data_IF_977089093419
#
_entry.id   IF_977089093419
#
_cell.length_a   1.000
_cell.length_b   1.000
_cell.length_c   1.000
_cell.angle_alpha   90.00
_cell.angle_beta   90.00
_cell.angle_gamma   90.00
#
_symmetry.space_group_name_H-M   'P 1'
#
loop_
_entity.id
_entity.type
_entity.pdbx_description
1 polymer ?
#
# COMPACT_ATOMS: atom_id res chain seq x y z
N UNK A 1 -19.53 2.63 14.40
CA UNK A 1 -19.59 1.56 13.35
C UNK A 1 -20.61 2.59 12.46
N UNK A 2 -20.30 3.12 11.49
CA UNK A 2 -21.11 3.57 10.43
C UNK A 2 -22.51 3.25 9.40
N UNK A 3 -23.39 2.81 9.74
CA UNK A 3 -24.22 2.43 9.42
C UNK A 3 -24.54 1.79 7.72
N UNK A 4 -23.99 2.74 7.55
CA UNK A 4 -23.36 3.05 6.01
C UNK A 4 -22.40 1.89 5.32
N UNK A 5 -21.50 1.53 6.16
CA UNK A 5 -20.32 0.32 5.73
C UNK A 5 -21.09 -0.48 5.65
N UNK A 6 -21.71 -0.95 6.78
CA UNK A 6 -22.69 -2.06 6.70
C UNK A 6 -23.89 -2.26 5.50
N UNK A 7 -23.66 -1.35 4.48
CA UNK A 7 -24.94 -1.25 3.71
C UNK A 7 -24.15 -1.03 2.37
N UNK A 8 -22.76 -1.08 1.98
CA UNK A 8 -21.94 -1.26 0.95
C UNK A 8 -22.10 -2.23 0.91
N UNK A 9 -22.70 -2.99 0.21
CA UNK A 9 -22.24 -4.62 -0.79
C UNK A 9 -21.16 -4.71 -1.48
N UNK A 10 -19.64 -4.64 -0.15
CA UNK A 10 -18.70 -4.96 -0.67
C UNK A 10 -18.02 -5.70 -1.40
N UNK A 11 -19.59 -7.34 -1.22
CA UNK A 11 -18.95 -8.36 -1.64
C UNK A 11 -18.86 -8.22 -3.53
N UNK A 12 -19.29 -6.94 -3.85
CA UNK A 12 -19.17 -7.06 -5.83
C UNK A 12 -18.67 -5.37 -5.51
N UNK A 13 -17.59 -4.88 -5.79
CA UNK A 13 -16.96 -3.80 -5.83
C UNK A 13 -17.06 -3.04 -7.75
N UNK A 14 -18.04 -2.47 -7.86
CA UNK A 14 -18.09 -2.26 -9.37
C UNK A 14 -16.52 -1.69 -9.84
N UNK A 15 -16.61 -2.50 -10.68
CA UNK A 15 -15.45 -2.34 -11.84
C UNK A 15 -15.23 -1.00 -12.44
N UNK A 16 -14.18 0.35 -12.03
CA UNK A 16 -13.71 1.14 -13.21
C UNK A 16 -13.11 0.62 -14.48
N UNK A 17 -13.37 0.99 -15.42
CA UNK A 17 -12.57 0.92 -17.38
C UNK A 17 -12.62 2.03 -17.24
N UNK A 18 -11.88 2.50 -18.59
CA UNK A 18 -11.18 4.12 -18.93
C UNK A 18 -12.52 4.30 -19.66
N UNK A 19 -13.99 3.78 -19.84
CA UNK A 19 -14.51 4.43 -20.43
C UNK A 19 -15.51 5.18 -19.26
N UNK A 20 -15.45 4.29 -17.81
CA UNK A 20 -16.18 5.06 -16.76
C UNK A 20 -15.37 6.27 -16.19
N UNK A 21 -13.84 5.67 -16.25
CA UNK A 21 -13.24 6.74 -15.87
C UNK A 21 -13.26 8.27 -16.66
N UNK A 22 -13.44 7.97 -17.93
CA UNK A 22 -13.58 9.31 -18.46
C UNK A 22 -14.98 10.17 -18.34
N UNK A 23 -16.33 9.13 -18.24
CA UNK A 23 -17.77 9.65 -17.53
C UNK A 23 -17.59 10.22 -16.49
N UNK A 24 -16.73 9.47 -15.34
CA UNK A 24 -16.97 9.96 -14.07
C UNK A 24 -16.08 11.92 -14.07
N UNK A 25 -14.84 11.25 -15.02
CA UNK A 25 -13.91 12.74 -15.38
C UNK A 25 -14.88 13.98 -16.25
N UNK A 26 -15.66 13.88 -16.85
CA UNK A 26 -16.80 14.57 -17.71
C UNK A 26 -17.78 15.35 -16.45
N UNK A 27 -18.00 14.47 -15.19
CA UNK A 27 -18.99 14.65 -14.66
C UNK A 27 -18.14 16.33 -13.60
N UNK A 28 -17.03 15.85 -13.83
CA UNK A 28 -16.48 17.06 -12.59
C UNK A 28 -16.73 18.81 -12.62
N UNK A 29 -16.97 19.28 -12.30
CA UNK A 29 -16.98 20.63 -12.41
C UNK A 29 -15.95 21.15 -13.02
N UNK A 30 -16.01 21.82 -14.09
CA UNK A 30 -15.02 22.45 -14.99
C UNK A 30 -13.33 21.59 -15.26
N UNK A 31 -13.71 20.15 -15.42
CA UNK A 31 -12.81 19.45 -15.66
C UNK A 31 -12.10 19.82 -16.71
N UNK A 32 -12.85 19.72 -18.40
CA UNK A 32 -12.85 20.40 -19.31
C UNK A 32 -12.66 21.79 -19.70
N UNK A 33 -12.61 22.43 -18.47
CA UNK A 33 -12.39 23.78 -18.85
C UNK A 33 -10.63 24.13 -18.47
N UNK A 34 -10.11 24.83 -19.54
CA UNK A 34 -8.77 25.12 -19.08
C UNK A 34 -8.36 26.13 -18.49
N UNK A 35 -8.95 27.09 -18.28
CA UNK A 35 -8.79 27.51 -16.98
C UNK A 35 -8.67 27.20 -15.44
N UNK A 36 -9.39 25.85 -15.48
CA UNK A 36 -9.14 25.06 -13.84
C UNK A 36 -8.00 24.60 -14.02
N UNK A 37 -6.51 25.21 -13.09
CA UNK A 37 -5.43 24.46 -12.05
C UNK A 37 -5.59 22.61 -12.74
N UNK A 38 -4.69 22.32 -13.43
CA UNK A 38 -4.21 20.73 -13.81
C UNK A 38 -4.47 20.06 -12.23
N UNK A 39 -3.68 20.40 -10.76
CA UNK A 39 -3.53 20.24 -10.17
C UNK A 39 -5.38 20.10 -9.19
N UNK A 40 -6.12 20.72 -9.17
CA UNK A 40 -7.42 21.20 -8.93
C UNK A 40 -8.34 19.76 -10.00
N UNK A 41 -7.60 19.57 -11.19
CA UNK A 41 -8.45 18.59 -11.74
C UNK A 41 -7.98 16.66 -11.09
N UNK A 42 -6.90 16.96 -11.18
CA UNK A 42 -6.33 15.65 -10.30
C UNK A 42 -6.89 15.39 -9.08
N UNK A 43 -7.08 16.47 -7.78
CA UNK A 43 -7.13 16.31 -7.23
C UNK A 43 -9.37 15.97 -7.16
N UNK A 44 -9.46 16.44 -8.05
CA UNK A 44 -11.08 16.18 -7.78
C UNK A 44 -11.67 14.43 -8.67
N UNK A 45 -11.05 14.35 -9.30
CA UNK A 45 -10.39 12.60 -9.92
C UNK A 45 -10.22 11.95 -8.81
N UNK A 46 -8.48 12.22 -7.88
CA UNK A 46 -9.05 11.32 -6.87
C UNK A 46 -9.90 10.98 -6.21
N UNK A 47 -10.83 12.52 -5.82
CA UNK A 47 -11.89 12.11 -4.77
C UNK A 47 -13.16 11.40 -5.26
N UNK A 48 -13.36 11.51 -6.71
CA UNK A 48 -14.52 10.76 -7.36
C UNK A 48 -13.92 9.31 -7.29
N UNK A 49 -12.84 8.36 -7.60
CA UNK A 49 -12.57 7.31 -7.70
C UNK A 49 -12.69 6.81 -6.21
N UNK A 50 -12.50 7.80 -5.04
CA UNK A 50 -12.34 7.40 -3.96
C UNK A 50 -13.75 7.03 -3.55
N UNK A 51 -14.51 8.23 -3.76
CA UNK A 51 -16.38 8.65 -3.38
C UNK A 51 -16.53 6.63 -4.25
N UNK A 52 -16.28 6.63 -5.18
CA UNK A 52 -16.56 5.50 -6.04
C UNK A 52 -16.59 4.04 -5.06
N UNK A 53 -15.15 4.04 -4.79
CA UNK A 53 -14.84 3.12 -4.33
C UNK A 53 -15.28 2.39 -2.55
N UNK A 54 -14.92 3.72 -1.56
CA UNK A 54 -15.43 4.20 -0.15
C UNK A 54 -16.56 4.33 0.04
N UNK A 55 -17.41 4.90 -1.30
CA UNK A 55 -18.54 5.68 -0.77
C UNK A 55 -18.23 7.31 -0.11
N UNK A 56 -19.57 8.21 -0.43
CA UNK A 56 -19.32 10.04 -0.55
C UNK A 56 -19.37 9.78 1.49
N UNK A 57 -19.76 9.16 1.79
CA UNK A 57 -19.91 9.61 3.41
C UNK A 57 -18.62 9.27 3.95
N UNK A 58 -17.89 8.05 3.54
CA UNK A 58 -16.51 7.66 4.41
C UNK A 58 -15.40 9.15 3.41
N UNK A 59 -15.53 9.17 2.35
CA UNK A 59 -14.36 10.54 1.82
C UNK A 59 -14.85 11.82 2.41
N UNK A 60 -16.12 12.10 2.78
CA UNK A 60 -16.78 13.26 3.49
C UNK A 60 -16.04 13.41 4.88
N UNK A 61 -16.06 11.82 5.73
CA UNK A 61 -15.51 12.15 6.92
C UNK A 61 -13.98 12.00 7.04
N UNK A 62 -13.67 11.07 6.09
CA UNK A 62 -11.83 10.63 6.35
C UNK A 62 -11.04 11.75 6.07
N UNK A 63 -11.54 12.31 4.82
CA UNK A 63 -11.00 13.72 4.09
C UNK A 63 -10.95 14.61 4.85
N UNK A 64 -11.90 15.04 5.90
CA UNK A 64 -11.69 16.48 6.58
C UNK A 64 -10.97 15.52 8.22
N UNK A 65 -11.00 14.34 8.23
CA UNK A 65 -10.40 14.01 9.26
C UNK A 65 -9.12 13.77 9.31
N UNK A 66 -8.64 13.02 8.30
CA UNK A 66 -7.17 12.87 8.38
C UNK A 66 -6.32 13.92 7.09
N UNK A 67 -6.71 14.88 6.53
CA UNK A 67 -6.21 15.64 5.24
C UNK A 67 -6.89 16.68 5.55
N UNK A 68 -7.05 17.25 6.40
CA UNK A 68 -7.81 18.48 6.53
C UNK A 68 -8.71 19.31 5.14
N UNK A 69 -9.24 18.35 4.55
CA UNK A 69 -9.43 18.75 3.53
C UNK A 69 -11.13 19.23 3.96
N UNK A 70 -10.87 20.36 3.76
CA UNK A 70 -12.82 21.21 4.13
C UNK A 70 -12.97 21.36 2.49
N UNK A 71 -14.34 21.04 2.50
CA UNK A 71 -15.15 21.19 1.19
C UNK A 71 -14.81 22.75 0.49
N UNK A 72 -14.90 22.50 -0.49
CA UNK A 72 -14.62 24.39 -1.29
C UNK A 72 -12.66 25.03 -0.65
N UNK A 73 -12.26 24.17 -0.40
CA UNK A 73 -10.61 24.54 -0.12
C UNK A 73 -9.38 23.81 -0.85
N UNK A 74 -9.92 22.94 -1.48
CA UNK A 74 -9.10 22.24 -2.54
C UNK A 74 -7.05 22.81 -2.70
N UNK A 75 -7.42 23.78 -2.69
CA UNK A 75 -6.55 24.80 -2.90
C UNK A 75 -4.92 24.53 -1.51
N UNK A 76 -5.55 24.10 -0.66
CA UNK A 76 -5.33 24.47 0.73
C UNK A 76 -4.42 23.22 1.16
N UNK A 77 -4.97 22.27 0.89
CA UNK A 77 -4.05 20.55 1.13
C UNK A 77 -2.80 20.70 0.41
N UNK A 78 -2.05 20.39 1.59
CA UNK A 78 -0.62 20.22 2.04
C UNK A 78 -0.40 19.31 0.48
N UNK A 79 0.66 19.57 0.02
CA UNK A 79 1.10 18.36 -0.97
C UNK A 79 1.29 17.05 -0.65
N UNK A 80 1.57 16.57 0.43
CA UNK A 80 1.54 15.50 0.95
C UNK A 80 0.35 14.74 0.98
N UNK A 81 -0.92 15.04 1.65
CA UNK A 81 -2.11 15.37 1.43
C UNK A 81 -2.11 14.65 0.52
N UNK A 82 -2.14 15.42 -0.67
CA UNK A 82 -2.57 15.40 -2.31
C UNK A 82 -1.86 14.13 -2.65
N UNK A 83 -0.62 13.73 -2.50
CA UNK A 83 0.04 12.56 -2.58
C UNK A 83 -0.52 11.13 -1.73
N UNK A 84 -0.99 11.28 -0.56
CA UNK A 84 -1.32 10.23 0.08
C UNK A 84 -3.08 10.14 -0.79
N UNK A 85 -3.67 11.00 -1.12
CA UNK A 85 -5.08 11.08 -1.72
C UNK A 85 -4.39 10.36 -3.12
N UNK A 86 -3.88 10.73 -4.32
CA UNK A 86 -3.21 10.47 -4.99
C UNK A 86 -3.32 8.85 -5.15
N UNK A 87 -2.30 8.12 -4.38
CA UNK A 87 -2.12 7.05 -4.06
C UNK A 87 -3.15 5.89 -3.77
N UNK A 88 -3.98 6.04 -2.69
CA UNK A 88 -5.10 5.77 -2.52
C UNK A 88 -6.06 5.41 -3.65
N UNK A 89 -6.05 6.65 -4.33
CA UNK A 89 -7.09 6.44 -6.10
C UNK A 89 -6.74 5.49 -6.29
N UNK A 90 -5.01 5.95 -6.43
CA UNK A 90 -4.33 4.92 -7.94
C UNK A 90 -4.38 3.58 -7.36
N UNK A 91 -4.19 3.21 -5.67
CA UNK A 91 -3.99 1.87 -5.32
C UNK A 91 -5.58 1.45 -5.41
N UNK A 92 -6.44 2.26 -5.20
CA UNK A 92 -7.80 1.35 -5.62
C UNK A 92 -8.23 0.85 -7.13
N UNK A 93 -7.83 1.63 -7.65
CA UNK A 93 -8.18 1.75 -9.67
C UNK A 93 -7.26 0.33 -9.71
N UNK A 94 -5.78 0.05 -9.02
CA UNK A 94 -5.03 -0.77 -10.04
C UNK A 94 -5.56 -2.22 -9.59
N UNK A 95 -5.99 -2.14 -8.08
CA UNK A 95 -5.83 -3.40 -7.46
C UNK A 95 -7.55 -4.18 -7.07
N UNK A 96 -8.18 -3.19 -8.37
CA UNK A 96 -9.54 -3.25 -7.83
C UNK A 96 -10.21 -5.28 -8.40
N UNK A 97 -9.03 -5.73 -9.31
CA UNK A 97 -9.50 -6.90 -9.78
C UNK A 97 -8.80 -8.15 -8.78
N UNK A 98 -8.20 -7.61 -7.77
CA UNK A 98 -7.64 -8.90 -6.88
C UNK A 98 -8.98 -9.38 -5.96
N UNK A 99 -8.28 -10.43 -6.14
CA UNK A 99 -9.27 -11.36 -5.46
C UNK A 99 -9.20 -11.10 -3.87
N UNK A 100 -10.53 -10.81 -3.13
CA UNK A 100 -10.80 -10.52 -1.79
C UNK A 100 -10.15 -9.46 -1.35
N UNK A 101 -9.91 -8.23 -2.45
CA UNK A 101 -9.39 -6.78 -2.28
C UNK A 101 -10.74 -6.09 -0.96
N UNK A 102 -11.91 -6.39 -1.08
CA UNK A 102 -13.17 -5.81 -0.28
C UNK A 102 -12.56 -6.55 1.13
N UNK A 103 -11.21 -7.15 1.55
CA UNK A 103 -10.74 -7.23 2.98
C UNK A 103 -10.19 -5.90 3.49
N UNK A 104 -8.99 -5.32 2.80
CA UNK A 104 -8.29 -3.93 3.16
C UNK A 104 -9.04 -3.17 3.21
N UNK A 105 -10.39 -2.89 2.11
CA UNK A 105 -11.40 -1.90 2.61
C UNK A 105 -12.19 -1.97 3.67
N UNK A 106 -12.86 -3.04 4.04
CA UNK A 106 -13.61 -3.12 4.97
C UNK A 106 -12.72 -2.72 6.33
N UNK A 107 -11.09 -2.75 6.50
CA UNK A 107 -10.50 -2.37 7.19
C UNK A 107 -9.96 -0.65 7.22
N UNK A 108 -9.80 -0.50 5.97
CA UNK A 108 -9.72 0.87 5.95
C UNK A 108 -11.18 2.10 6.03
N UNK A 109 -12.41 1.08 6.18
CA UNK A 109 -13.71 2.30 6.28
C UNK A 109 -13.78 1.86 7.91
N UNK A 110 -13.21 0.91 8.61
CA UNK A 110 -13.12 0.80 10.22
C UNK A 110 -11.72 1.47 10.66
N UNK A 111 -11.60 1.30 12.08
CA UNK A 111 -10.49 1.93 12.83
C UNK A 111 -9.47 1.50 12.46
N UNK A 112 -8.74 1.04 11.82
CA UNK A 112 -7.50 0.15 10.91
C UNK A 112 -6.83 1.00 10.02
N UNK A 113 -7.32 1.77 9.71
CA UNK A 113 -6.98 2.33 8.52
C UNK A 113 -5.62 2.82 8.10
N UNK A 114 -4.79 2.86 8.69
CA UNK A 114 -3.31 2.75 9.12
C UNK A 114 -2.70 1.15 8.77
N UNK A 115 -2.73 0.06 8.84
CA UNK A 115 -2.72 -1.27 8.41
C UNK A 115 -3.47 -1.52 7.46
N UNK A 116 -4.84 -1.22 7.20
CA UNK A 116 -4.92 -1.79 5.64
C UNK A 116 -4.33 -0.94 4.53
N UNK A 117 -4.04 0.34 4.90
CA UNK A 117 -3.31 1.08 3.59
C UNK A 117 -1.93 0.65 3.67
N UNK A 118 -1.14 -0.03 4.75
CA UNK A 118 -0.21 -0.76 4.42
C UNK A 118 -0.51 -1.89 3.54
N UNK A 119 -1.36 -2.20 3.74
CA UNK A 119 -1.96 -3.58 2.86
C UNK A 119 -2.16 -3.65 1.34
N UNK A 120 -2.64 -2.33 1.23
CA UNK A 120 -3.13 -1.55 -0.19
C UNK A 120 -1.34 -1.10 -0.71
N UNK A 121 -0.91 -0.83 -0.33
CA UNK A 121 0.62 -0.28 -0.58
C UNK A 121 1.40 -1.44 -0.56
N UNK A 122 1.66 -2.61 0.38
CA UNK A 122 1.74 -4.23 -0.15
C UNK A 122 1.62 -4.73 -1.51
N UNK A 123 0.22 -4.79 -1.38
CA UNK A 123 -0.42 -5.13 -2.93
C UNK A 123 -0.10 -4.00 -4.43
N UNK A 124 -0.11 -2.79 -4.26
CA UNK A 124 0.92 -2.04 -4.90
C UNK A 124 2.31 -2.19 -5.57
N UNK A 125 3.14 -2.75 -4.71
CA UNK A 125 4.26 -3.38 -4.57
C UNK A 125 4.51 -4.74 -5.18
N UNK A 126 3.44 -5.41 -5.13
CA UNK A 126 3.40 -6.89 -5.45
C UNK A 126 2.81 -6.80 -7.12
N UNK A 127 2.05 -5.63 -7.29
CA UNK A 127 1.43 -5.44 -8.88
C UNK A 127 2.38 -5.12 -9.36
N UNK A 128 3.29 -4.21 -9.32
CA UNK A 128 4.12 -3.40 -9.72
C UNK A 128 5.69 -4.40 -10.24
N UNK A 129 5.48 -5.42 -9.77
CA UNK A 129 6.15 -6.78 -10.30
C UNK A 129 5.77 -7.86 -10.87
N UNK A 130 4.64 -7.57 -11.02
CA UNK A 130 3.49 -8.82 -11.97
C UNK A 130 3.78 -9.71 -11.14
N UNK A 131 3.56 -9.79 -9.83
CA UNK A 131 3.19 -11.32 -9.10
C UNK A 131 1.96 -10.93 -8.91
N UNK A 132 1.28 -12.08 -9.42
CA UNK A 132 -0.08 -12.72 -8.68
C UNK A 132 -0.11 -12.97 -7.35
N UNK A 133 -1.14 -12.50 -6.58
CA UNK A 133 -1.52 -12.26 -5.19
C UNK A 133 -3.18 -12.12 -5.33
N UNK A 134 -3.49 -12.53 -3.92
CA UNK A 134 -5.07 -12.58 -3.14
C UNK A 134 -4.57 -11.97 -2.29
N UNK A 135 -5.56 -10.87 -1.45
CA UNK A 135 -6.16 -10.97 -0.23
C UNK A 135 -7.19 -11.89 0.93
N UNK A 136 -6.19 -12.19 1.99
CA UNK A 136 -7.08 -13.22 2.87
C UNK A 136 -8.55 -12.70 3.90
N UNK A 137 -9.42 -13.78 3.55
CA UNK A 137 -10.49 -13.14 4.57
C UNK A 137 -10.24 -13.31 5.79
N UNK A 138 -10.45 -12.73 6.51
CA UNK A 138 -10.14 -13.24 7.89
C UNK A 138 -11.31 -14.53 8.42
N UNK A 139 -10.59 -15.34 9.48
CA UNK A 139 -11.26 -16.41 9.88
C UNK A 139 -11.08 -16.28 11.43
N UNK A 140 -10.94 -15.09 12.28
CA UNK A 140 -10.45 -15.35 13.31
C UNK A 140 -9.61 -16.27 14.37
N UNK A 141 -8.40 -16.81 13.38
CA UNK A 141 -8.03 -17.99 13.44
C UNK A 141 -6.12 -17.99 13.36
N UNK A 142 -5.51 -17.70 14.11
CA UNK A 142 -4.32 -17.40 14.53
C UNK A 142 -3.93 -18.66 13.17
N UNK A 143 -2.39 -18.36 12.73
CA UNK A 143 -2.62 -19.09 11.38
C UNK A 143 -2.84 -19.46 9.88
N UNK A 144 -3.81 -18.67 10.50
CA UNK A 144 -4.90 -18.63 8.55
C UNK A 144 -5.36 -17.24 8.54
N UNK A 145 -5.18 -15.96 9.49
CA UNK A 145 -5.37 -14.90 9.59
C UNK A 145 -4.45 -13.95 8.84
N UNK A 146 -3.51 -14.29 7.87
CA UNK A 146 -2.62 -13.69 7.68
C UNK A 146 -2.43 -12.45 6.44
N UNK A 147 -2.22 -11.34 5.72
CA UNK A 147 -3.18 -10.83 5.40
C UNK A 147 -2.83 -11.08 3.55
N UNK A 148 -2.05 -11.67 3.19
CA UNK A 148 -1.70 -12.01 1.67
C UNK A 148 -1.62 -13.13 1.42
N UNK A 149 -1.85 -13.70 0.23
CA UNK A 149 -1.39 -15.04 -0.34
C UNK A 149 -0.60 -14.63 -1.85
N UNK A 150 0.86 -14.71 -1.50
CA UNK A 150 1.53 -14.88 -3.01
C UNK A 150 1.63 -15.99 -3.38
N UNK A 151 1.56 -15.95 -5.35
CA UNK A 151 1.63 -16.82 -6.07
C UNK A 151 3.43 -16.63 -6.90
N UNK A 152 3.96 -17.57 -6.32
CA UNK A 152 5.33 -17.52 -7.54
C UNK A 152 5.67 -18.25 -8.48
N UNK A 153 6.65 -18.00 -9.01
CA UNK A 153 6.63 -18.58 -10.53
C UNK A 153 6.93 -19.87 -10.66
N UNK A 154 7.18 -20.82 -9.29
CA UNK A 154 6.71 -22.12 -9.54
C UNK A 154 5.68 -22.79 -9.07
N UNK A 155 4.41 -21.75 -8.96
CA UNK A 155 3.30 -22.00 -8.62
C UNK A 155 3.04 -22.36 -7.34
N UNK A 156 3.80 -21.95 -6.12
CA UNK A 156 3.52 -22.33 -5.08
C UNK A 156 3.04 -20.95 -4.45
N UNK A 157 2.00 -20.91 -3.48
CA UNK A 157 1.52 -19.95 -2.89
C UNK A 157 2.37 -19.69 -1.13
N UNK A 158 2.62 -18.68 -1.39
CA UNK A 158 3.57 -17.92 0.48
C UNK A 158 2.59 -17.23 0.50
N UNK A 159 2.75 -16.94 2.41
CA UNK A 159 1.63 -16.67 3.20
C UNK A 159 2.16 -14.67 3.41
N UNK A 160 1.73 -13.80 3.04
CA UNK A 160 2.18 -12.46 3.67
C UNK A 160 1.83 -12.03 4.74
N UNK A 161 2.40 -11.55 5.35
CA UNK A 161 1.61 -10.73 6.72
C UNK A 161 2.72 -9.68 6.56
N UNK A 162 1.28 -8.14 6.64
CA UNK A 162 1.71 -6.99 6.29
C UNK A 162 2.02 -6.15 8.09
N UNK A 163 2.95 -5.78 8.36
CA UNK A 163 3.21 -4.77 9.14
C UNK A 163 3.33 -3.05 8.97
N UNK A 164 3.24 -1.98 9.96
CA UNK A 164 3.29 -0.66 9.51
C UNK A 164 4.30 -0.32 10.98
N UNK A 165 5.46 0.19 10.77
CA UNK A 165 6.20 1.04 11.45
C UNK A 165 6.38 2.71 11.53
N UNK A 166 6.21 3.27 12.09
CA UNK A 166 6.29 4.46 12.74
C UNK A 166 8.06 5.44 13.39
N UNK A 167 8.57 5.60 13.00
CA UNK A 167 9.48 6.73 13.61
C UNK A 167 9.47 6.10 14.84
N UNK A 168 8.56 6.21 15.75
CA UNK A 168 8.73 6.52 17.07
C UNK A 168 8.64 5.00 17.76
N UNK A 169 8.23 4.35 16.75
CA UNK A 169 8.31 2.74 17.20
C UNK A 169 9.05 1.80 16.50
N UNK A 170 10.06 2.37 15.92
CA UNK A 170 11.46 1.74 14.87
C UNK A 170 12.43 1.08 15.43
N UNK A 171 13.02 0.66 16.60
CA UNK A 171 13.77 0.91 17.52
C UNK A 171 14.34 -1.15 16.76
N UNK A 172 15.70 -1.44 17.02
CA UNK A 172 15.44 -2.81 16.80
C UNK A 172 14.92 -3.86 17.77
N UNK A 173 14.46 -3.26 18.83
CA UNK A 173 13.96 -4.38 19.51
C UNK A 173 12.43 -4.27 19.13
N UNK A 174 11.96 -3.20 18.81
CA UNK A 174 10.28 -3.19 18.43
C UNK A 174 10.10 -3.32 16.71
N UNK A 175 11.50 -3.62 16.07
CA UNK A 175 10.88 -4.26 14.76
C UNK A 175 10.95 -6.10 15.16
N UNK A 176 11.84 -6.27 16.29
CA UNK A 176 12.05 -7.82 16.10
C UNK A 176 10.98 -8.48 17.10
N UNK A 177 10.24 -7.60 17.75
CA UNK A 177 9.19 -8.03 18.48
C UNK A 177 7.71 -7.88 17.10
N UNK A 178 7.80 -7.52 16.40
CA UNK A 178 7.10 -6.91 15.30
C UNK A 178 7.02 -8.42 14.03
N UNK A 179 8.29 -8.53 13.85
CA UNK A 179 8.76 -9.68 13.45
C UNK A 179 8.25 -10.87 13.84
N UNK A 180 8.21 -11.04 15.21
CA UNK A 180 7.90 -12.42 16.01
C UNK A 180 6.59 -12.41 16.21
N UNK A 181 6.06 -11.53 16.31
CA UNK A 181 4.30 -11.47 15.79
C UNK A 181 3.78 -11.41 14.84
N UNK A 182 4.58 -11.36 13.81
CA UNK A 182 3.86 -11.63 12.41
C UNK A 182 4.50 -13.05 11.99
N UNK A 183 5.38 -13.88 12.51
CA UNK A 183 5.66 -15.23 12.17
C UNK A 183 4.69 -15.95 13.06
N UNK A 184 3.99 -15.28 13.96
CA UNK A 184 3.23 -16.19 14.76
C UNK A 184 2.16 -16.11 13.97
N UNK A 185 1.78 -15.52 13.18
CA UNK A 185 0.14 -15.16 12.21
C UNK A 185 0.08 -16.14 11.16
N UNK A 186 1.57 -16.34 10.78
CA UNK A 186 1.80 -17.12 9.66
C UNK A 186 1.12 -18.82 9.60
N UNK A 187 1.19 -19.23 9.09
CA UNK A 187 1.35 -21.13 9.02
C UNK A 187 2.89 -21.83 8.79
N UNK A 188 2.58 -22.81 9.76
CA UNK A 188 4.09 -23.40 9.81
C UNK A 188 4.39 -24.09 8.91
N UNK A 189 3.77 -24.81 7.96
CA UNK A 189 4.14 -25.79 7.04
C UNK A 189 4.10 -25.35 5.91
N UNK A 190 4.10 -23.35 5.59
CA UNK A 190 4.07 -22.86 4.50
C UNK A 190 5.48 -21.61 4.64
N UNK A 191 6.27 -21.74 3.66
CA UNK A 191 7.02 -20.53 3.18
C UNK A 191 6.17 -18.69 3.86
N UNK A 192 6.88 -18.26 4.60
CA UNK A 192 6.17 -16.81 5.58
C UNK A 192 6.67 -15.39 4.73
N UNK A 193 6.21 -14.40 4.39
CA UNK A 193 6.59 -13.51 4.23
C UNK A 193 6.26 -12.40 4.71
N UNK A 194 7.15 -11.88 5.59
CA UNK A 194 7.14 -10.13 6.42
C UNK A 194 7.09 -8.96 5.43
N UNK A 195 6.04 -8.10 5.57
CA UNK A 195 6.20 -7.06 4.44
C UNK A 195 5.96 -6.05 5.92
N UNK A 196 6.82 -4.90 5.71
CA UNK A 196 7.34 -3.76 6.72
C UNK A 196 7.15 -2.27 6.03
N UNK A 197 6.08 -1.91 6.64
CA UNK A 197 5.76 -0.73 5.77
C UNK A 197 6.18 0.61 6.97
N UNK A 198 7.64 1.05 6.63
CA UNK A 198 7.85 2.43 7.83
C UNK A 198 7.95 3.40 7.03
N UNK A 199 7.46 4.35 8.21
CA UNK A 199 7.00 5.98 8.08
C UNK A 199 8.15 6.76 8.19
N UNK A 200 8.65 7.11 6.99
CA UNK A 200 10.49 7.91 7.70
C UNK A 200 9.50 9.53 7.31
N UNK A 201 10.32 10.32 8.11
CA UNK A 201 9.81 12.37 7.44
C UNK A 201 10.88 12.07 6.65
N UNK A 202 12.05 12.08 6.92
CA UNK A 202 13.40 12.62 5.77
C UNK A 202 13.63 11.41 4.96
N UNK A 203 14.54 11.62 3.91
CA UNK A 203 15.12 10.77 3.52
C UNK A 203 16.43 10.29 4.18
N UNK A 204 17.56 10.88 4.96
CA UNK A 204 18.29 10.66 5.53
C UNK A 204 18.08 9.72 6.94
N UNK A 205 16.73 9.97 7.44
CA UNK A 205 16.32 8.96 8.76
C UNK A 205 15.49 7.44 7.66
N UNK A 206 15.03 7.74 6.52
CA UNK A 206 15.33 6.19 5.79
C UNK A 206 16.03 5.53 5.61
N UNK A 207 17.50 5.64 5.43
CA UNK A 207 18.94 5.32 5.20
C UNK A 207 19.07 4.93 6.62
N UNK A 208 19.04 5.97 7.34
CA UNK A 208 19.88 5.30 8.35
C UNK A 208 19.09 4.07 9.38
N UNK A 209 17.94 4.02 9.25
CA UNK A 209 17.29 2.93 9.49
C UNK A 209 17.23 1.74 8.82
N UNK A 210 17.37 1.77 7.75
CA UNK A 210 18.03 0.61 6.92
C UNK A 210 18.89 -0.26 7.08
N UNK A 211 20.12 0.22 8.15
CA UNK A 211 20.82 -0.27 8.59
C UNK A 211 20.63 -0.97 9.64
N UNK A 212 19.58 -0.08 10.43
CA UNK A 212 18.54 -0.66 11.70
C UNK A 212 18.00 -2.10 11.38
N UNK A 213 17.05 -1.78 10.69
CA UNK A 213 16.11 -3.00 10.13
C UNK A 213 17.19 -4.28 9.31
N UNK A 214 18.30 -3.67 8.41
CA UNK A 214 19.23 -5.24 8.44
C UNK A 214 19.37 -5.61 9.58
N UNK A 215 19.92 -4.86 10.37
CA UNK A 215 20.32 -5.72 11.53
C UNK A 215 19.46 -6.50 12.91
N UNK A 216 18.29 -5.88 12.57
CA UNK A 216 17.04 -6.99 13.11
C UNK A 216 16.58 -7.50 12.54
N UNK A 217 17.09 -7.72 11.03
CA UNK A 217 16.64 -9.10 9.95
C UNK A 217 17.55 -9.89 10.54
N UNK A 218 18.66 -9.85 10.48
CA UNK A 218 20.04 -10.74 10.68
C UNK A 218 19.64 -11.39 11.83
N UNK A 219 19.26 -10.37 13.00
CA UNK A 219 19.04 -11.23 14.20
C UNK A 219 18.09 -11.93 14.46
N UNK A 220 16.74 -11.76 13.50
CA UNK A 220 15.42 -12.64 13.72
C UNK A 220 15.72 -13.70 12.64
N UNK A 221 16.99 -14.10 11.73
CA UNK A 221 16.75 -15.29 11.19
C UNK A 221 18.14 -15.85 11.95
N UNK A 222 19.21 -15.26 12.53
CA UNK A 222 19.77 -15.72 13.80
C UNK A 222 19.29 -16.58 14.37
N UNK A 223 18.20 -16.32 14.88
CA UNK A 223 17.76 -16.96 16.35
C UNK A 223 17.37 -18.41 15.87
N UNK A 224 17.35 -18.84 14.99
CA UNK A 224 17.16 -19.98 14.47
C UNK A 224 15.65 -20.16 13.37
N UNK A 225 15.52 -19.02 13.26
CA UNK A 225 13.69 -18.84 12.71
C UNK A 225 14.39 -19.39 11.11
N UNK A 226 13.95 -20.59 10.51
CA UNK A 226 13.85 -21.34 9.31
C UNK A 226 12.42 -21.37 8.72
N UNK A 227 11.59 -20.41 8.91
CA UNK A 227 9.74 -20.24 8.25
C UNK A 227 9.65 -19.21 7.92
N UNK A 228 10.24 -17.97 7.73
CA UNK A 228 10.23 -17.13 7.04
C UNK A 228 11.31 -17.20 6.30
N UNK A 229 10.74 -16.90 5.22
CA UNK A 229 11.87 -17.04 3.46
C UNK A 229 12.16 -16.05 3.47
N UNK A 230 11.50 -14.46 3.34
CA UNK A 230 11.71 -13.04 3.36
C UNK A 230 11.05 -12.22 4.05
N UNK A 231 11.79 -11.22 4.07
CA UNK A 231 11.49 -10.05 4.84
C UNK A 231 11.35 -9.01 3.65
N UNK A 232 10.35 -7.58 3.61
CA UNK A 232 10.16 -6.98 2.41
C UNK A 232 10.12 -5.59 3.31
N UNK A 233 11.14 -4.81 3.32
CA UNK A 233 10.83 -3.22 3.90
C UNK A 233 10.61 -2.41 2.70
N UNK A 234 9.57 -1.17 3.24
CA UNK A 234 9.22 -0.12 2.50
C UNK A 234 9.31 1.26 3.42
N UNK A 235 9.37 1.90 2.75
CA UNK A 235 8.90 3.98 3.06
C UNK A 235 8.91 4.15 1.63
N UNK A 236 8.10 5.85 2.03
CA UNK A 236 8.06 6.78 1.17
C UNK A 236 8.96 8.25 1.88
N UNK A 237 8.78 9.32 1.02
CA UNK A 237 9.37 10.43 1.55
C UNK A 237 8.62 11.71 0.40
N UNK A 238 8.66 12.92 0.86
CA UNK A 238 9.34 13.73 -0.15
C UNK A 238 10.65 14.19 -0.43
N UNK A 239 11.06 14.64 -1.36
CA UNK A 239 11.89 14.75 -2.03
C UNK A 239 12.14 15.95 -2.78
N UNK A 240 12.93 17.20 -1.90
CA UNK A 240 13.02 18.47 -2.73
C UNK A 240 14.07 18.33 -3.92
N UNK A 241 13.19 19.05 -4.87
CA UNK A 241 14.01 18.49 -6.76
C UNK A 241 14.16 19.82 -7.19
N UNK A 242 14.04 21.15 -6.15
CA UNK A 242 14.50 22.66 -6.04
C UNK A 242 13.17 23.62 -6.79
N UNK A 243 13.82 24.82 -6.51
CA UNK A 243 12.36 25.39 -6.85
C UNK A 243 11.18 25.91 -5.51
N UNK A 244 11.31 24.76 -4.82
CA UNK A 244 10.22 24.61 -4.19
C UNK A 244 9.17 23.57 -4.71
N UNK A 245 9.62 22.84 -5.55
CA UNK A 245 8.70 21.49 -5.88
C UNK A 245 9.55 20.09 -5.36
N UNK A 246 8.65 19.33 -5.09
CA UNK A 246 9.19 18.14 -4.58
C UNK A 246 7.94 16.95 -4.64
N UNK A 247 9.12 16.17 -4.76
CA UNK A 247 8.22 14.76 -5.62
C UNK A 247 8.55 13.41 -5.06
N UNK A 248 7.67 12.79 -4.68
CA UNK A 248 7.42 11.43 -3.92
C UNK A 248 8.74 10.72 -4.51
N UNK A 249 9.56 9.88 -3.17
CA UNK A 249 9.97 8.76 -3.23
C UNK A 249 9.70 7.62 -3.19
N UNK A 250 10.18 6.62 -3.29
CA UNK A 250 9.77 5.22 -2.53
C UNK A 250 11.11 4.86 -2.70
N UNK A 251 11.07 4.11 -1.53
CA UNK A 251 12.52 2.62 -1.35
C UNK A 251 12.09 1.64 -0.83
N UNK A 252 12.25 0.60 -1.67
CA UNK A 252 12.07 -1.22 -1.01
C UNK A 252 13.19 -1.70 -0.98
N UNK A 253 13.62 -2.59 0.22
CA UNK A 253 14.51 -3.47 0.50
C UNK A 253 13.77 -4.84 0.52
N UNK A 254 14.90 -5.97 0.10
CA UNK A 254 13.92 -7.31 1.04
C UNK A 254 15.17 -7.89 1.31
N UNK A 255 14.93 -8.86 1.99
CA UNK A 255 16.28 -9.67 3.11
C UNK A 255 15.83 -11.18 2.80
N UNK A 256 16.40 -11.45 2.41
CA UNK A 256 16.09 -13.30 2.20
C UNK A 256 16.51 -14.03 3.22
N UNK A 257 16.16 -15.06 3.54
CA UNK A 257 16.38 -15.95 4.52
C UNK A 257 17.22 -17.13 3.90
N UNK A 258 18.34 -16.98 3.68
CA UNK A 258 19.15 -18.57 3.30
C UNK A 258 19.13 -19.63 4.16
N UNK A 259 18.80 -19.29 5.26
CA UNK A 259 18.76 -21.04 6.27
C UNK A 259 17.41 -20.78 5.95
N UNK A 260 16.34 -20.69 5.72
CA UNK A 260 15.14 -20.93 5.40
C UNK A 260 14.73 -22.88 5.01
N UNK A 261 13.73 -23.58 5.68
CA UNK A 261 13.56 -24.79 5.47
C UNK A 261 12.71 -25.19 4.38
N UNK A 262 12.01 -24.37 3.86
CA UNK A 262 11.50 -24.40 2.67
C UNK A 262 12.57 -24.36 1.28
N UNK A 263 12.83 -25.58 0.70
CA UNK A 263 13.54 -25.64 -0.47
C UNK A 263 12.98 -24.20 -1.73
N UNK A 264 14.26 -23.25 -2.47
CA UNK A 264 13.96 -23.01 -3.31
C UNK A 264 14.28 -21.06 -2.78
N UNK A 265 15.41 -20.88 -1.76
CA UNK A 265 15.93 -19.63 -1.86
C UNK A 265 15.98 -18.30 -2.78
N UNK A 266 16.48 -19.09 -3.77
CA UNK A 266 16.71 -18.01 -5.04
C UNK A 266 15.10 -17.52 -6.03
N UNK A 267 13.98 -18.66 -5.80
CA UNK A 267 12.29 -18.06 -6.41
C UNK A 267 12.01 -17.18 -5.26
N UNK A 268 12.98 -16.68 -4.37
CA UNK A 268 12.12 -16.28 -3.19
C UNK A 268 12.11 -14.34 -3.68
N UNK A 269 13.16 -13.96 -4.58
CA UNK A 269 13.28 -12.95 -4.74
C UNK A 269 12.07 -11.67 -5.23
N UNK A 270 11.69 -10.96 -4.58
CA UNK A 270 10.73 -10.21 -5.66
C UNK A 270 11.87 -9.13 -6.37
N UNK A 271 12.31 -8.26 -5.68
CA UNK A 271 13.39 -7.18 -5.71
C UNK A 271 15.33 -7.38 -6.15
N UNK A 272 15.60 -6.89 -6.71
CA UNK A 272 17.10 -6.45 -7.16
C UNK A 272 17.84 -6.65 -5.97
N UNK A 273 18.99 -6.74 -6.14
CA UNK A 273 19.82 -6.74 -4.29
C UNK A 273 20.29 -5.72 -3.83
N UNK A 274 19.38 -4.53 -4.32
CA UNK A 274 19.71 -3.36 -3.84
C UNK A 274 18.43 -2.38 -3.67
N UNK A 275 19.04 -1.52 -2.54
CA UNK A 275 17.23 -0.76 -2.56
C UNK A 275 16.63 -0.44 -3.86
N UNK A 276 15.62 -0.64 -4.23
CA UNK A 276 14.97 -0.32 -5.27
C UNK A 276 14.97 1.07 -4.96
N UNK A 277 15.12 1.95 -5.65
CA UNK A 277 14.83 3.84 -5.27
C UNK A 277 14.04 3.68 -6.97
N UNK A 278 12.81 4.11 -6.44
CA UNK A 278 11.69 4.19 -7.93
C UNK A 278 10.24 4.07 -7.11
N UNK A 279 9.24 4.96 -7.73
CA UNK A 279 7.85 4.60 -7.59
C UNK A 279 7.57 3.17 -7.98
N UNK A 280 6.70 2.57 -7.52
CA UNK A 280 6.45 1.21 -7.67
C UNK A 280 5.54 1.29 -8.84
N UNK A 281 6.14 1.18 -9.90
CA UNK A 281 4.93 1.70 -11.36
C UNK A 281 4.01 0.58 -11.70
N UNK A 282 2.84 0.55 -11.11
CA UNK A 282 1.70 -0.31 -11.19
C UNK A 282 1.70 -0.11 -12.63
N UNK A 283 1.15 -1.06 -13.58
CA UNK A 283 0.70 -1.00 -14.61
C UNK A 283 -0.12 0.57 -15.32
N UNK A 284 -0.29 1.48 -14.71
CA UNK A 284 -1.20 2.81 -14.95
C UNK A 284 -0.66 3.55 -13.22
N UNK A 285 0.20 4.60 -13.35
CA UNK A 285 0.02 5.48 -13.13
C UNK A 285 -0.81 6.68 -12.53
N UNK A 286 -0.28 7.56 -11.20
CA UNK A 286 -1.57 8.52 -11.89
C UNK A 286 -1.48 9.53 -12.76
N UNK A 287 -0.74 9.74 -13.23
CA UNK A 287 -0.64 10.54 -14.58
C UNK A 287 -1.35 9.98 -15.50
N UNK A 288 -1.42 8.74 -15.41
CA UNK A 288 -1.65 7.77 -16.81
C UNK A 288 -3.56 7.88 -16.65
N UNK A 289 -3.70 7.53 -15.22
CA UNK A 289 -5.06 7.71 -14.89
C UNK A 289 -5.44 8.84 -15.75
N UNK A 290 -4.83 9.76 -14.95
CA UNK A 290 -5.13 11.34 -15.03
C UNK A 290 -5.56 11.75 -17.34
N UNK A 291 -4.18 11.06 -17.46
CA UNK A 291 -4.37 10.72 -19.14
C UNK A 291 -5.30 10.50 -19.28
N UNK A 292 -6.01 8.93 -19.42
CA UNK A 292 -7.02 8.19 -20.43
C UNK A 292 -8.28 9.07 -18.99
N UNK A 293 -8.57 9.16 -18.16
CA UNK A 293 -10.04 10.48 -17.96
C UNK A 293 -10.08 11.29 -18.54
N UNK A 294 -8.70 12.12 -19.10
CA UNK A 294 -8.59 13.39 -20.17
C UNK A 294 -8.70 13.15 -21.99
N UNK A 295 -8.87 11.78 -21.51
CA UNK A 295 -9.20 12.17 -23.44
C UNK A 295 -10.91 11.84 -23.79
#
# INVERSE_FOLDING_TARGET
MNEYIMSLNIDVLPKIDSAQLKIMAKKLPGFNDHKVPQNIKKLGLAHALLEHFLGENWVKEEMCRRYSLKWGALNHVSLENKVHIYNLAEMLFNLQDIEDIETPLKDLCGDDFDSAFSELEAGRVLKSHDIDFKYIKPISKKQFDYDVEILLQKKEWVCGEVKQKTKHNASNDSIKDSLDKARQQLPRDRPGFIFIRVLFPTPKALEQNFEELTTAFKRFYGAGNKRISSIIAWGSYMHPIGRGEEEQRFLAWQSINENCRFPFCESWRLFPDRPFTGEPQTNINWEDIFAIASQ
#
